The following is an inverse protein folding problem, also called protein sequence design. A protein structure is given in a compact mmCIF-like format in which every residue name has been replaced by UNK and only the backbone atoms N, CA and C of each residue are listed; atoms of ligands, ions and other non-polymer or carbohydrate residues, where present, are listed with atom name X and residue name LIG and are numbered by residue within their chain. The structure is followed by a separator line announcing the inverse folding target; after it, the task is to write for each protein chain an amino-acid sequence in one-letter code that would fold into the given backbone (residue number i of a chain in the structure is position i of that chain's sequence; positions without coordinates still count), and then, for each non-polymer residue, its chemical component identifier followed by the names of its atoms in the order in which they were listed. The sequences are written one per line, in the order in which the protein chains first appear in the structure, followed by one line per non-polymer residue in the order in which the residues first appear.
data_IF_633272039234
#
_entry.id   IF_633272039234
#
_cell.length_a   1.000
_cell.length_b   1.000
_cell.length_c   1.000
_cell.angle_alpha   90.00
_cell.angle_beta   90.00
_cell.angle_gamma   90.00
#
_symmetry.space_group_name_H-M   'P 1'
#
loop_
_entity.id
_entity.type
_entity.pdbx_description
1 polymer ?
#
# COMPACT_ATOMS: atom_id res chain seq x y z
N UNK A 1 -2.77 -18.68 -22.04
CA UNK A 1 -3.38 -18.75 -20.74
C UNK A 1 -2.32 -19.33 -19.66
N UNK A 2 -1.99 -18.40 -18.31
CA UNK A 2 -0.64 -18.80 -17.96
C UNK A 2 -0.93 -19.66 -16.02
N UNK A 3 -0.38 -20.29 -15.43
CA UNK A 3 -1.04 -21.27 -14.48
C UNK A 3 0.50 -21.26 -13.50
N UNK A 4 0.27 -19.99 -12.61
CA UNK A 4 1.08 -20.22 -11.09
C UNK A 4 0.81 -20.77 -9.68
N UNK A 5 1.45 -21.57 -9.75
CA UNK A 5 1.12 -22.69 -8.20
C UNK A 5 1.92 -21.90 -7.19
N UNK A 6 0.93 -21.99 -5.93
CA UNK A 6 1.88 -21.40 -4.88
C UNK A 6 1.30 -22.41 -3.44
N UNK A 7 2.07 -22.67 -2.61
CA UNK A 7 1.82 -23.78 -1.44
C UNK A 7 1.19 -22.51 -0.46
N UNK A 8 0.33 -22.76 0.34
CA UNK A 8 -0.73 -22.48 1.39
C UNK A 8 0.00 -22.54 2.73
N UNK A 9 0.40 -22.17 3.62
CA UNK A 9 0.85 -21.82 4.97
C UNK A 9 1.73 -23.10 5.24
N UNK A 10 2.89 -22.59 4.39
CA UNK A 10 4.13 -23.14 5.15
C UNK A 10 4.40 -22.65 6.18
N UNK A 11 5.15 -23.65 7.25
CA UNK A 11 5.57 -22.53 8.68
C UNK A 11 6.65 -21.57 8.53
N UNK A 12 7.77 -22.02 7.11
CA UNK A 12 8.61 -21.07 7.06
C UNK A 12 8.25 -19.89 6.12
N UNK A 13 7.50 -19.91 5.67
CA UNK A 13 7.02 -18.59 4.34
C UNK A 13 5.50 -18.54 3.98
N UNK A 14 5.31 -17.33 3.99
CA UNK A 14 3.70 -17.14 3.61
C UNK A 14 3.23 -17.89 2.02
N UNK A 15 4.14 -17.68 1.24
CA UNK A 15 3.19 -18.08 -0.37
C UNK A 15 2.31 -17.12 -0.57
N UNK A 16 1.38 -18.17 -1.14
CA UNK A 16 -0.71 -17.76 -1.58
C UNK A 16 -1.06 -18.24 0.05
N UNK A 17 -0.49 -18.06 1.29
CA UNK A 17 -1.46 -18.32 2.15
C UNK A 17 -2.60 -17.16 2.34
N UNK A 18 -2.37 -16.10 1.90
CA UNK A 18 -3.50 -15.08 1.54
C UNK A 18 -4.03 -14.31 0.39
N UNK A 19 -4.10 -15.30 -0.61
CA UNK A 19 -4.71 -15.07 -2.22
C UNK A 19 -6.20 -14.86 -1.74
N UNK A 20 -6.79 -15.83 -0.68
CA UNK A 20 -8.25 -15.66 -0.39
C UNK A 20 -8.64 -14.35 -0.18
N UNK A 21 -7.46 -13.48 0.18
CA UNK A 21 -8.18 -12.02 0.24
C UNK A 21 -8.21 -11.13 -0.71
N UNK A 22 -7.68 -11.64 -2.20
CA UNK A 22 -8.10 -11.04 -3.21
C UNK A 22 -9.47 -10.69 -3.83
N UNK A 23 -10.12 -9.89 -4.03
CA UNK A 23 -11.66 -9.93 -4.70
C UNK A 23 -11.31 -9.37 -6.34
N UNK A 24 -12.46 -9.58 -6.69
CA UNK A 24 -12.69 -9.06 -8.30
C UNK A 24 -12.47 -7.79 -8.32
N UNK A 25 -11.26 -7.03 -9.07
CA UNK A 25 -11.08 -5.45 -9.29
C UNK A 25 -9.38 -5.61 -8.83
N UNK A 26 -9.23 -6.10 -7.73
CA UNK A 26 -7.57 -6.11 -7.58
C UNK A 26 -6.78 -6.50 -8.39
N UNK A 27 -5.35 -5.76 -8.58
CA UNK A 27 -4.05 -6.16 -9.33
C UNK A 27 -3.36 -6.80 -8.97
N UNK A 28 -2.63 -7.83 -9.55
CA UNK A 28 -1.61 -8.20 -9.23
C UNK A 28 -0.31 -8.20 -10.57
N UNK A 29 0.67 -8.22 -9.84
CA UNK A 29 1.68 -7.75 -11.00
C UNK A 29 2.77 -9.30 -11.68
N UNK A 30 3.04 -9.74 -12.38
CA UNK A 30 3.96 -10.38 -12.73
C UNK A 30 5.40 -9.76 -13.29
N UNK A 31 6.82 -9.66 -12.93
CA UNK A 31 7.85 -9.48 -12.95
C UNK A 31 8.69 -10.47 -13.70
N UNK A 32 8.59 -10.38 -15.06
CA UNK A 32 9.57 -11.43 -15.88
C UNK A 32 10.92 -10.65 -16.51
N UNK A 33 11.92 -10.96 -17.01
CA UNK A 33 12.92 -10.16 -17.36
C UNK A 33 12.61 -8.68 -16.89
N UNK A 34 12.34 -7.99 -17.93
CA UNK A 34 12.80 -6.55 -17.59
C UNK A 34 11.45 -6.02 -18.44
N UNK A 35 10.06 -6.71 -18.22
CA UNK A 35 8.73 -6.38 -18.14
C UNK A 35 8.22 -6.70 -16.89
N UNK A 36 7.18 -5.63 -16.78
CA UNK A 36 6.07 -6.06 -15.45
C UNK A 36 4.69 -5.78 -16.00
N UNK A 37 3.79 -7.24 -16.47
CA UNK A 37 2.58 -7.66 -16.73
C UNK A 37 1.67 -7.40 -15.45
N UNK A 38 0.51 -6.54 -15.76
CA UNK A 38 -0.42 -5.97 -14.73
C UNK A 38 -1.76 -7.25 -15.46
N UNK A 39 -2.22 -8.11 -14.34
CA UNK A 39 -3.36 -8.64 -14.26
C UNK A 39 -4.44 -8.06 -13.65
N UNK A 40 -5.60 -7.64 -13.96
CA UNK A 40 -6.87 -7.33 -13.01
C UNK A 40 -7.40 -8.50 -12.75
N UNK A 41 -7.98 -9.36 -11.56
CA UNK A 41 -8.44 -10.26 -10.77
C UNK A 41 -9.98 -9.75 -11.42
N UNK A 42 -10.80 -10.95 -12.27
CA UNK A 42 -11.96 -11.51 -13.04
C UNK A 42 -12.70 -12.42 -12.72
N UNK A 43 -11.83 -13.48 -12.05
CA UNK A 43 -12.80 -14.32 -11.12
C UNK A 43 -11.93 -15.08 -10.37
N UNK A 44 -12.50 -15.53 -9.28
CA UNK A 44 -11.94 -16.53 -8.23
C UNK A 44 -12.88 -17.36 -8.06
N UNK A 45 -12.70 -19.01 -8.03
CA UNK A 45 -13.75 -19.78 -7.72
C UNK A 45 -12.49 -21.25 -7.04
N UNK A 46 -13.44 -21.56 -6.23
CA UNK A 46 -12.75 -22.93 -5.59
C UNK A 46 -13.49 -24.07 -6.33
N UNK A 47 -12.29 -25.19 -6.77
CA UNK A 47 -12.52 -26.81 -7.57
C UNK A 47 -12.06 -27.83 -6.88
N UNK A 48 -12.38 -28.99 -6.76
CA UNK A 48 -11.97 -30.13 -6.55
C UNK A 48 -10.47 -29.93 -7.61
N UNK A 49 -9.94 -31.01 -6.78
CA UNK A 49 -7.93 -31.23 -7.25
C UNK A 49 -7.85 -31.61 -8.82
N UNK A 50 -9.16 -32.39 -9.22
CA UNK A 50 -9.37 -32.73 -10.56
C UNK A 50 -9.83 -31.97 -11.67
N UNK A 51 -10.30 -31.19 -11.40
CA UNK A 51 -11.21 -30.26 -12.00
C UNK A 51 -10.12 -29.01 -12.99
N UNK A 52 -9.77 -29.38 -13.96
CA UNK A 52 -9.16 -29.22 -14.82
C UNK A 52 -9.89 -27.92 -15.85
N UNK A 53 -11.30 -27.91 -16.13
CA UNK A 53 -12.20 -27.29 -17.49
C UNK A 53 -12.04 -25.96 -17.33
N UNK A 54 -11.82 -25.29 -15.48
CA UNK A 54 -11.49 -24.16 -15.97
C UNK A 54 -10.08 -23.71 -16.16
N UNK A 55 -9.19 -24.51 -16.44
CA UNK A 55 -7.78 -23.46 -17.07
C UNK A 55 -7.64 -23.69 -18.11
N UNK A 56 -8.60 -24.20 -19.10
CA UNK A 56 -8.38 -24.40 -20.18
C UNK A 56 -8.21 -22.59 -21.05
N UNK A 57 -7.53 -22.65 -22.14
CA UNK A 57 -7.01 -21.39 -23.22
C UNK A 57 -8.38 -20.84 -23.50
N UNK A 58 -8.48 -19.65 -23.26
CA UNK A 58 -9.73 -18.77 -23.74
C UNK A 58 -9.47 -18.10 -25.48
N UNK A 59 -9.63 -18.26 -26.63
CA UNK A 59 -8.91 -17.61 -27.77
C UNK A 59 -8.62 -15.61 -27.53
N UNK A 60 -8.28 -15.37 -27.75
CA UNK A 60 -8.38 -13.71 -27.54
C UNK A 60 -7.85 -13.64 -26.27
N UNK A 61 -7.60 -14.34 -25.94
CA UNK A 61 -7.80 -13.99 -23.61
C UNK A 61 -5.96 -14.29 -23.31
N UNK A 62 -5.40 -13.03 -22.66
CA UNK A 62 -4.78 -13.10 -21.74
C UNK A 62 -4.89 -13.16 -20.29
N UNK A 63 -4.81 -14.65 -19.82
CA UNK A 63 -4.93 -14.88 -18.46
C UNK A 63 -3.81 -15.29 -17.80
N UNK A 64 -3.81 -15.04 -16.28
CA UNK A 64 -3.31 -15.72 -15.47
C UNK A 64 -3.91 -15.94 -14.17
N UNK A 65 -3.94 -17.48 -13.81
CA UNK A 65 -4.41 -17.65 -12.57
C UNK A 65 -3.38 -18.47 -11.72
N UNK A 66 -3.50 -17.46 -10.33
CA UNK A 66 -2.50 -18.09 -9.44
C UNK A 66 -3.92 -19.17 -8.52
N UNK A 67 -3.07 -20.61 -8.65
CA UNK A 67 -3.48 -21.56 -8.29
C UNK A 67 -3.00 -21.85 -6.73
N UNK A 68 -4.03 -22.31 -5.43
CA UNK A 68 -3.44 -22.59 -3.93
C UNK A 68 -4.53 -23.47 -3.67
N UNK A 69 -3.60 -24.54 -2.34
CA UNK A 69 -4.75 -25.30 -1.61
C UNK A 69 -5.67 -24.64 -0.87
N UNK A 70 -6.93 -25.07 -0.39
CA UNK A 70 -8.18 -24.95 -0.12
C UNK A 70 -8.52 -26.10 0.94
N UNK A 71 -9.46 -25.51 1.90
CA UNK A 71 -9.16 -24.66 3.02
C UNK A 71 -7.87 -24.90 3.22
N UNK A 72 -7.63 -23.79 3.81
CA UNK A 72 -6.19 -23.28 5.18
C UNK A 72 -6.07 -24.79 6.21
N UNK A 73 -4.63 -25.65 6.08
CA UNK A 73 -5.02 -26.66 6.87
C UNK A 73 -4.86 -28.57 6.38
N UNK A 74 -6.33 -28.05 5.36
CA UNK A 74 -7.39 -29.20 4.93
C UNK A 74 -6.81 -29.21 3.68
N UNK A 75 -6.80 -28.58 2.71
CA UNK A 75 -6.20 -28.86 0.97
C UNK A 75 -6.62 -29.64 0.36
N UNK A 76 -8.16 -29.49 0.57
CA UNK A 76 -8.90 -30.63 -0.40
C UNK A 76 -9.36 -30.30 -1.59
N UNK A 77 -9.35 -28.88 -2.00
CA UNK A 77 -9.95 -28.52 -3.13
C UNK A 77 -8.56 -27.24 -3.58
N UNK A 78 -8.52 -26.60 -4.61
CA UNK A 78 -7.95 -25.58 -5.10
C UNK A 78 -9.16 -24.25 -4.83
N UNK A 79 -8.24 -23.31 -4.65
CA UNK A 79 -8.51 -21.94 -4.94
C UNK A 79 -7.47 -21.60 -6.27
N UNK A 80 -8.83 -21.21 -7.04
CA UNK A 80 -8.42 -20.28 -8.43
C UNK A 80 -8.26 -18.99 -8.36
N UNK A 81 -7.72 -18.06 -8.53
CA UNK A 81 -7.69 -16.61 -8.47
C UNK A 81 -7.46 -15.97 -9.68
N UNK A 82 -8.06 -16.08 -10.50
CA UNK A 82 -7.90 -15.71 -12.40
C UNK A 82 -7.80 -13.82 -12.20
N UNK A 83 -6.81 -13.26 -13.42
CA UNK A 83 -6.55 -12.62 -13.43
C UNK A 83 -6.32 -12.32 -15.01
N UNK A 84 -7.23 -10.89 -15.82
CA UNK A 84 -6.61 -10.53 -17.35
C UNK A 84 -6.06 -9.55 -17.69
N UNK A 85 -4.96 -9.58 -18.30
CA UNK A 85 -4.35 -8.64 -18.75
C UNK A 85 -5.24 -6.91 -18.81
N UNK A 86 -4.13 -6.03 -18.23
CA UNK A 86 -4.68 -5.02 -18.03
C UNK A 86 -3.44 -4.00 -18.51
N UNK A 87 -4.00 -2.91 -18.78
CA UNK A 87 -3.09 -1.61 -18.87
C UNK A 87 -2.88 -0.98 -17.37
N UNK A 88 -1.65 -0.93 -17.02
CA UNK A 88 -0.99 -0.56 -15.25
C UNK A 88 -0.19 0.95 -15.53
N UNK A 89 -0.71 1.81 -15.89
CA UNK A 89 0.07 3.35 -16.06
C UNK A 89 0.27 3.52 -14.36
N UNK A 90 1.58 3.25 -13.72
CA UNK A 90 1.79 3.90 -12.12
C UNK A 90 1.11 5.44 -12.68
N UNK A 91 0.08 5.81 -11.74
CA UNK A 91 -0.63 7.02 -12.07
C UNK A 91 0.85 7.81 -11.60
N UNK A 92 1.24 9.09 -12.38
CA UNK A 92 2.74 10.04 -11.73
C UNK A 92 1.10 10.94 -10.67
N UNK A 93 0.26 11.31 -10.93
CA UNK A 93 -0.31 12.12 -9.77
C UNK A 93 -0.68 11.36 -8.74
N UNK A 94 -0.41 9.91 -8.00
CA UNK A 94 -0.22 9.38 -6.53
C UNK A 94 1.05 9.69 -6.17
N UNK A 95 2.17 9.73 -6.87
CA UNK A 95 3.45 9.86 -6.35
C UNK A 95 3.18 11.56 -6.08
N UNK A 96 3.15 12.49 -7.15
CA UNK A 96 2.51 13.57 -6.99
C UNK A 96 1.25 14.00 -5.57
N UNK A 97 0.77 13.48 -5.46
CA UNK A 97 0.18 13.87 -3.99
C UNK A 97 0.70 13.37 -2.70
N UNK A 98 1.72 12.54 -2.97
CA UNK A 98 2.17 11.57 -2.49
C UNK A 98 3.06 12.63 -1.64
N UNK A 99 4.08 13.39 -2.62
CA UNK A 99 5.12 13.71 -2.34
C UNK A 99 4.98 15.29 -1.76
N UNK A 100 3.36 15.92 -2.59
CA UNK A 100 2.50 17.31 -2.08
C UNK A 100 2.51 17.22 -0.56
N UNK A 101 1.68 16.13 -0.33
CA UNK A 101 1.37 16.15 1.02
C UNK A 101 2.33 16.33 2.26
N UNK A 102 3.80 15.79 1.54
CA UNK A 102 4.38 15.27 2.55
C UNK A 102 5.57 16.86 2.92
N UNK A 103 5.34 17.39 1.45
CA UNK A 103 6.15 18.89 1.81
C UNK A 103 5.02 19.93 2.36
N UNK A 104 3.72 19.69 2.30
CA UNK A 104 2.56 20.58 3.04
C UNK A 104 2.69 20.25 4.83
N UNK A 105 3.04 18.70 4.87
CA UNK A 105 3.45 18.84 6.76
C UNK A 105 4.58 19.19 6.83
N UNK A 106 5.59 19.48 6.03
CA UNK A 106 6.88 19.97 6.36
C UNK A 106 6.84 21.59 6.19
N UNK A 107 6.42 22.45 5.69
CA UNK A 107 5.77 23.66 5.69
C UNK A 107 4.65 24.03 6.89
N UNK A 108 3.75 23.07 7.28
CA UNK A 108 3.11 23.48 8.33
C UNK A 108 4.48 23.19 9.48
N UNK A 109 5.11 22.35 9.91
CA UNK A 109 6.06 22.30 10.68
C UNK A 109 7.20 22.69 10.94
N UNK A 110 7.45 23.58 10.04
CA UNK A 110 8.44 24.71 9.64
C UNK A 110 7.89 25.72 10.46
N UNK A 111 6.67 26.72 9.79
CA UNK A 111 5.70 27.72 10.26
C UNK A 111 5.49 27.64 11.74
N UNK A 112 5.19 26.46 12.07
CA UNK A 112 4.51 26.12 13.63
C UNK A 112 5.77 26.50 14.47
N UNK A 113 7.38 25.60 14.17
CA UNK A 113 8.16 26.20 14.64
C UNK A 113 8.55 28.05 14.90
N UNK A 114 8.47 28.55 13.66
CA UNK A 114 9.03 29.95 13.63
C UNK A 114 7.96 30.37 14.42
N UNK A 115 6.73 30.41 14.73
CA UNK A 115 5.78 30.89 15.46
C UNK A 115 6.07 30.72 17.06
N UNK A 116 6.22 29.80 16.93
CA UNK A 116 6.76 29.16 18.72
C UNK A 116 7.78 30.54 18.63
N UNK A 117 9.21 30.25 18.02
CA UNK A 117 10.28 31.30 18.55
C UNK A 117 9.92 32.56 18.61
N UNK A 118 9.28 33.20 17.33
CA UNK A 118 8.46 34.66 17.86
C UNK A 118 8.12 34.65 19.28
N UNK A 119 7.04 33.48 19.54
CA UNK A 119 6.03 33.91 20.75
C UNK A 119 6.89 33.94 22.02
N UNK A 120 8.06 33.06 21.72
CA UNK A 120 8.96 33.14 22.89
C UNK A 120 10.21 33.85 23.04
N UNK A 121 10.88 34.75 21.77
CA UNK A 121 10.99 36.08 22.09
C UNK A 121 10.60 36.95 22.68
N UNK A 122 8.92 37.58 21.95
CA UNK A 122 7.83 38.31 22.55
C UNK A 122 7.56 38.37 24.27
N UNK A 123 7.58 36.55 24.71
CA UNK A 123 7.26 36.25 25.96
C UNK A 123 8.59 36.75 27.26
N UNK A 124 9.65 36.51 26.56
CA UNK A 124 10.96 37.18 27.11
C UNK A 124 11.14 38.64 27.07
N UNK A 125 11.11 39.26 26.34
CA UNK A 125 10.98 40.89 26.09
C UNK A 125 10.25 41.45 26.59
N UNK A 126 8.94 41.02 26.86
CA UNK A 126 8.30 41.28 27.96
C UNK A 126 8.63 41.01 29.05
N UNK A 127 8.86 40.21 29.42
CA UNK A 127 9.43 39.81 30.83
C UNK A 127 10.49 40.48 31.24
N UNK A 128 11.60 40.71 31.02
CA UNK A 128 12.79 41.36 30.90
C UNK A 128 12.43 42.69 30.97
N UNK A 129 11.45 43.47 30.20
CA UNK A 129 10.82 45.03 30.81
C UNK A 129 10.46 45.25 31.85
N UNK A 130 8.98 44.14 31.95
CA UNK A 130 8.58 44.55 33.28
C UNK A 130 9.91 44.12 34.25
N UNK A 131 10.87 43.39 34.17
CA UNK A 131 11.84 43.10 35.40
C UNK A 131 12.62 44.65 35.93
N UNK A 132 12.93 45.21 34.13
CA UNK A 132 13.73 46.40 34.57
C UNK A 132 12.85 47.81 35.33
N UNK A 133 11.61 47.71 35.08
CA UNK A 133 10.28 48.77 35.47
C UNK A 133 10.30 48.37 37.01
N UNK A 134 10.30 47.17 37.79
CA UNK A 134 10.42 46.84 38.70
C UNK A 134 11.28 47.26 39.82
N UNK A 135 12.95 47.00 38.89
CA UNK A 135 14.17 47.16 39.80
C UNK A 135 13.84 48.85 39.90
N UNK A 136 13.75 49.49 38.87
CA UNK A 136 13.78 51.41 39.10
C UNK A 136 12.59 51.79 39.96
N UNK A 137 11.77 51.22 40.22
CA UNK A 137 10.41 51.02 41.11
C UNK A 137 11.15 51.01 42.81
N UNK A 138 11.86 49.98 42.72
CA UNK A 138 12.53 49.71 44.14
C UNK A 138 13.26 51.14 44.99
N UNK A 139 14.36 51.19 43.47
CA UNK A 139 15.67 51.79 44.31
C UNK A 139 15.18 53.80 44.32
N UNK A 140 14.21 53.97 44.34
CA UNK A 140 13.24 55.28 44.65
C UNK A 140 12.71 55.02 46.00
#
# INVERSE_FOLDING_TARGET
HSLISGHRGLPSAKLFTDIDKLKKGDLFFIHVFDEVLAYKVNQIKIVLPDDVETLEIEKGKDYVTLITCTPYGVNSHRLLVRGERTVYKQSESKIEDMIKKNNLKYIMLTAGVILALIGMTVLVSVFLIKRRKRRKLNEK
#
